data_IF_538566007750
#
_entry.id   IF_538566007750
#
_cell.length_a   1.000
_cell.length_b   1.000
_cell.length_c   1.000
_cell.angle_alpha   90.00
_cell.angle_beta   90.00
_cell.angle_gamma   90.00
#
_symmetry.space_group_name_H-M   'P 1'
#
loop_
_entity.id
_entity.type
_entity.pdbx_description
1 polymer ?
#
# COMPACT_ATOMS: atom_id res chain seq x y z
N UNK A 1 4.91 3.83 -15.76
CA UNK A 1 4.38 3.82 -15.48
C UNK A 1 2.90 3.22 -16.60
N UNK A 2 2.06 2.43 -16.62
CA UNK A 2 1.15 1.64 -17.27
C UNK A 2 0.02 1.48 -17.63
N UNK A 3 -0.84 2.67 -18.93
CA UNK A 3 -1.85 2.57 -18.66
C UNK A 3 -2.86 2.13 -18.75
N UNK A 4 -2.56 0.22 -18.46
CA UNK A 4 -3.78 -0.65 -18.42
C UNK A 4 -3.72 -1.11 -17.13
N UNK A 5 -2.87 -0.93 -16.03
CA UNK A 5 -2.53 -1.05 -14.38
C UNK A 5 -3.71 -0.15 -13.70
N UNK A 6 -4.44 -0.82 -12.80
CA UNK A 6 -5.20 -0.18 -12.45
C UNK A 6 -4.54 0.49 -11.17
N UNK A 7 -3.42 -0.12 -10.69
CA UNK A 7 -2.65 0.91 -9.72
C UNK A 7 -1.83 1.95 -9.74
N UNK A 8 -1.61 2.16 -11.46
CA UNK A 8 -0.75 2.78 -11.87
C UNK A 8 -1.85 3.95 -12.31
N UNK A 9 -2.58 4.01 -11.84
CA UNK A 9 -3.80 5.35 -11.46
C UNK A 9 -4.12 6.23 -10.16
N UNK A 10 -4.74 6.81 -10.65
CA UNK A 10 -4.54 7.39 -9.65
C UNK A 10 -5.97 6.66 -8.27
N UNK A 11 -5.38 6.52 -7.42
CA UNK A 11 -6.37 5.88 -6.11
C UNK A 11 -8.05 6.74 -6.07
N UNK A 12 -8.61 5.90 -6.33
CA UNK A 12 -10.56 5.93 -6.41
C UNK A 12 -10.57 5.31 -4.82
N UNK A 13 -9.99 4.87 -3.84
CA UNK A 13 -10.17 4.90 -2.53
C UNK A 13 -9.35 5.75 -2.07
N UNK A 14 -9.76 5.99 -0.62
CA UNK A 14 -9.08 7.09 0.78
C UNK A 14 -7.38 6.39 0.75
N UNK A 15 -6.96 7.67 0.77
CA UNK A 15 -5.88 7.93 1.20
C UNK A 15 -5.45 7.99 2.68
N UNK A 16 -5.24 7.20 3.16
CA UNK A 16 -4.59 7.65 4.45
C UNK A 16 -3.46 7.84 4.72
N UNK A 17 -2.61 7.81 4.05
CA UNK A 17 -0.49 8.35 3.77
C UNK A 17 -0.65 8.00 2.49
N UNK A 18 0.34 8.94 2.18
CA UNK A 18 1.98 8.45 1.03
C UNK A 18 2.98 9.51 1.44
N UNK A 19 4.13 8.97 0.59
CA UNK A 19 5.17 9.52 0.59
C UNK A 19 5.50 9.42 -0.96
N UNK A 20 6.73 9.41 -1.18
CA UNK A 20 6.99 9.47 -2.82
C UNK A 20 7.78 8.02 -3.33
N UNK A 21 7.65 7.32 -2.08
CA UNK A 21 7.88 5.30 -2.91
C UNK A 21 6.53 4.84 -2.88
N UNK A 22 6.12 4.72 -2.15
CA UNK A 22 4.11 4.39 -1.72
C UNK A 22 2.94 5.15 -1.07
N UNK A 23 2.30 4.44 -1.49
CA UNK A 23 0.51 4.98 -0.79
C UNK A 23 -0.07 4.00 0.14
N UNK A 24 -0.45 4.70 1.39
CA UNK A 24 -1.62 3.16 2.02
C UNK A 24 -3.14 4.26 1.78
N UNK A 25 -3.50 2.93 1.13
CA UNK A 25 -5.36 3.29 1.08
C UNK A 25 -6.20 2.36 1.96
N UNK A 26 -7.12 2.71 1.61
CA UNK A 26 -8.42 1.88 2.74
C UNK A 26 -9.39 1.81 2.24
N UNK A 27 -9.52 0.51 1.93
CA UNK A 27 -10.37 0.06 1.21
C UNK A 27 -11.99 0.39 1.82
N UNK A 28 -12.97 0.32 1.57
CA UNK A 28 -14.52 0.31 2.19
C UNK A 28 -15.28 -1.13 1.97
N UNK A 29 -14.61 -2.00 2.69
CA UNK A 29 -15.17 -3.33 2.62
C UNK A 29 -16.23 -3.44 3.87
N UNK A 30 -17.54 -3.95 3.51
CA UNK A 30 -18.08 -4.27 4.90
C UNK A 30 -18.02 -5.57 5.67
N UNK A 31 -17.43 -6.14 5.05
CA UNK A 31 -16.75 -8.24 5.46
C UNK A 31 -15.68 -7.43 6.24
N UNK A 32 -14.67 -6.48 5.93
CA UNK A 32 -13.50 -6.44 6.58
C UNK A 32 -12.93 -4.71 6.65
N UNK A 33 -13.73 -4.94 8.15
CA UNK A 33 -13.21 -3.20 8.74
C UNK A 33 -11.29 -3.17 8.65
N UNK A 34 -10.95 -1.59 8.33
CA UNK A 34 -9.48 -1.37 8.62
C UNK A 34 -9.27 -2.38 7.15
N UNK A 35 -9.50 -2.96 6.16
CA UNK A 35 -9.03 -3.16 5.04
C UNK A 35 -8.30 -2.10 3.86
N UNK A 36 -6.71 -2.23 4.57
CA UNK A 36 -5.84 -1.84 4.01
C UNK A 36 -5.01 -1.90 2.95
N UNK A 37 -4.49 -1.12 1.88
CA UNK A 37 -3.47 -1.80 1.30
C UNK A 37 -2.24 -0.68 0.85
N UNK A 38 -1.23 -1.28 1.13
CA UNK A 38 0.13 -0.59 0.84
C UNK A 38 0.53 -0.63 -0.60
N UNK A 39 0.35 0.47 -1.58
CA UNK A 39 0.26 -0.04 -2.60
C UNK A 39 1.73 0.83 -3.28
N UNK A 40 2.76 0.38 -4.57
CA UNK A 40 3.56 0.80 -4.37
C UNK A 40 3.40 1.99 -5.82
N UNK A 41 4.13 3.53 -5.89
CA UNK A 41 3.64 3.83 -6.88
C UNK A 41 4.88 4.02 -7.84
N UNK A 42 5.80 3.50 -8.44
CA UNK A 42 6.46 2.62 -9.60
C UNK A 42 5.77 1.36 -9.82
N UNK A 43 5.77 1.31 -10.87
CA UNK A 43 4.68 -0.36 -11.65
C UNK A 43 6.11 -1.11 -11.77
N UNK A 44 6.02 -2.16 -10.64
CA UNK A 44 7.17 -3.42 -10.44
C UNK A 44 6.16 -4.33 -10.42
N UNK A 45 6.56 -5.84 -10.81
CA UNK A 45 5.77 -6.56 -11.25
C UNK A 45 5.59 -7.62 -9.93
N UNK A 46 6.79 -8.00 -9.78
CA UNK A 46 7.25 -8.49 -8.63
C UNK A 46 8.35 -8.06 -7.31
N UNK A 47 7.48 -8.44 -5.95
CA UNK A 47 8.50 -7.91 -5.35
C UNK A 47 10.35 -8.44 -5.25
N UNK A 48 10.51 -9.41 -5.66
CA UNK A 48 12.03 -9.93 -6.19
C UNK A 48 12.37 -8.56 -7.72
N UNK A 49 11.90 -7.64 -7.69
CA UNK A 49 12.32 -6.96 -9.02
C UNK A 49 13.15 -5.85 -8.39
N UNK A 50 12.47 -5.47 -7.21
CA UNK A 50 12.93 -4.24 -6.54
C UNK A 50 14.40 -4.88 -5.74
N UNK A 51 15.09 -3.27 -5.53
CA UNK A 51 16.48 -3.54 -4.86
C UNK A 51 16.42 -3.97 -3.44
N UNK A 52 16.80 -4.62 -2.39
CA UNK A 52 16.63 -5.01 -1.39
C UNK A 52 16.14 -4.52 -0.28
N UNK A 53 17.10 -2.74 -0.31
CA UNK A 53 16.75 -2.14 0.71
C UNK A 53 15.31 -1.58 0.52
N UNK A 54 14.85 -1.37 -0.75
CA UNK A 54 13.36 -0.87 -1.32
C UNK A 54 12.51 -2.02 -0.87
N UNK A 55 12.18 -2.88 -0.89
CA UNK A 55 11.70 -3.71 -0.36
C UNK A 55 11.63 -4.06 0.97
N UNK A 56 12.38 -4.15 1.91
CA UNK A 56 12.63 -3.84 3.29
C UNK A 56 12.21 -2.59 3.53
N UNK A 57 11.96 -1.46 3.07
CA UNK A 57 10.98 -0.04 3.32
C UNK A 57 9.89 -0.47 3.11
N UNK A 58 9.48 -0.96 2.11
CA UNK A 58 8.04 -0.91 1.67
C UNK A 58 7.41 -2.60 2.55
N UNK A 59 8.00 -3.14 3.19
CA UNK A 59 7.65 -4.14 4.06
C UNK A 59 7.31 -3.27 5.33
N UNK A 60 8.67 -2.36 6.08
CA UNK A 60 8.34 -1.64 7.09
C UNK A 60 7.10 -1.13 7.07
N UNK A 61 6.64 -0.43 6.17
CA UNK A 61 5.22 0.27 5.76
C UNK A 61 4.44 -0.26 6.31
N UNK A 62 4.35 -2.04 5.33
CA UNK A 62 3.17 -2.98 6.37
C UNK A 62 3.27 -3.21 7.38
N UNK A 63 4.27 -3.05 7.86
CA UNK A 63 4.17 -3.47 9.45
C UNK A 63 3.59 -2.71 10.27
N UNK A 64 3.92 -1.20 10.11
CA UNK A 64 3.16 0.09 10.38
C UNK A 64 2.20 0.09 10.41
N UNK A 65 1.38 -0.19 9.62
CA UNK A 65 0.14 -0.39 8.91
C UNK A 65 -0.47 -1.27 9.75
N UNK A 66 -0.33 -2.30 10.20
CA UNK A 66 -0.72 -3.74 10.38
C UNK A 66 -1.03 -3.35 11.92
N UNK A 67 0.28 -2.66 13.08
CA UNK A 67 0.18 -2.20 14.23
C UNK A 67 -0.86 -0.69 14.38
N UNK A 68 -0.88 0.03 13.21
CA UNK A 68 -1.97 1.06 13.34
C UNK A 68 -3.42 0.38 13.25
N UNK A 69 -3.76 -0.99 12.56
CA UNK A 69 -4.72 -1.21 12.41
C UNK A 69 -5.37 -2.12 13.95
N UNK A 70 -4.06 -3.20 14.52
CA UNK A 70 -4.28 -3.46 15.48
C UNK A 70 -4.88 -2.50 16.44
N UNK A 71 -3.82 -1.49 16.96
CA UNK A 71 -4.25 -0.25 17.88
C UNK A 71 -5.55 0.38 17.69
N UNK A 72 -6.01 0.50 16.18
CA UNK A 72 -7.93 1.10 16.04
C UNK A 72 -8.90 0.31 16.02
N UNK A 73 -8.95 -1.08 15.98
CA UNK A 73 -9.59 -1.74 15.67
C UNK A 73 -9.75 -2.97 16.55
N UNK A 74 -8.54 -3.10 17.54
CA UNK A 74 -8.52 -4.25 18.55
C UNK A 74 -8.68 -3.26 20.24
#
# INVERSE_FOLDING_TARGET
>A
MNNNCALCAEATSEILWQDDFCRVVLLYDIDYPGYCRVELLAHVKEMTDLPVLQRSQLMKVVCVVEQTICEVLH
#
